data_IF_488496002740
#
_entry.id   IF_488496002740
#
_cell.length_a   1.000
_cell.length_b   1.000
_cell.length_c   1.000
_cell.angle_alpha   90.00
_cell.angle_beta   90.00
_cell.angle_gamma   90.00
#
_symmetry.space_group_name_H-M   'P 1'
#
loop_
_entity.id
_entity.type
_entity.pdbx_description
1 polymer ?
#
# COMPACT_ATOMS: atom_id res chain seq x y z
N UNK A 1 8.23 58.75 67.63
CA UNK A 1 8.88 57.85 67.65
C UNK A 1 8.25 56.93 66.69
N UNK A 2 8.61 56.98 65.07
CA UNK A 2 7.65 56.51 63.88
C UNK A 2 8.16 55.50 62.98
N UNK A 3 7.93 54.38 63.32
CA UNK A 3 8.06 53.12 62.76
C UNK A 3 7.67 53.29 61.12
N UNK A 4 8.30 53.66 60.10
CA UNK A 4 8.27 53.19 58.68
C UNK A 4 7.88 51.47 58.46
N UNK A 5 6.90 50.76 58.07
CA UNK A 5 6.82 49.71 57.64
C UNK A 5 7.23 49.28 56.05
N UNK A 6 8.35 48.80 55.34
CA UNK A 6 8.58 49.02 53.98
C UNK A 6 7.83 47.65 53.52
N UNK A 7 7.17 47.71 52.67
CA UNK A 7 6.05 46.28 52.40
C UNK A 7 7.27 45.72 50.62
N UNK A 8 7.81 44.95 50.60
CA UNK A 8 8.77 44.12 49.88
C UNK A 8 7.68 43.75 49.01
N UNK A 9 7.56 43.96 48.02
CA UNK A 9 6.60 43.22 46.56
C UNK A 9 7.30 42.41 46.34
N UNK A 10 7.37 40.64 46.38
CA UNK A 10 7.73 39.88 45.70
C UNK A 10 6.75 39.68 44.46
N UNK A 11 7.47 39.83 43.48
CA UNK A 11 7.05 39.60 42.14
C UNK A 11 7.44 38.37 41.51
N UNK A 12 6.39 37.27 41.67
CA UNK A 12 6.53 35.93 41.38
C UNK A 12 6.87 36.17 39.99
N UNK A 13 7.50 35.78 39.12
CA UNK A 13 7.51 35.52 37.60
C UNK A 13 7.17 34.30 37.39
N UNK A 14 5.83 33.86 36.82
CA UNK A 14 5.61 32.60 36.54
C UNK A 14 5.87 32.34 35.44
N UNK A 15 7.12 32.12 34.80
CA UNK A 15 7.49 31.76 33.47
C UNK A 15 6.62 30.22 32.91
N UNK A 16 5.69 30.71 32.18
CA UNK A 16 4.89 29.94 31.04
C UNK A 16 5.84 29.06 30.43
N UNK A 17 6.71 27.88 30.91
CA UNK A 17 7.18 27.35 29.39
C UNK A 17 6.32 26.37 28.44
N UNK A 18 5.42 27.49 27.25
CA UNK A 18 5.55 26.72 26.48
C UNK A 18 6.03 25.79 25.66
N UNK A 19 5.79 24.68 26.37
CA UNK A 19 6.23 23.06 25.54
C UNK A 19 5.59 23.06 24.13
N UNK A 20 6.34 24.20 23.01
CA UNK A 20 6.51 23.30 21.89
C UNK A 20 6.68 21.93 21.71
N UNK A 21 5.82 20.90 21.89
CA UNK A 21 6.06 19.58 21.09
C UNK A 21 6.16 19.59 19.56
N UNK A 22 7.37 19.66 19.17
CA UNK A 22 7.06 19.26 17.80
C UNK A 22 6.66 18.18 18.11
N UNK A 23 5.74 17.61 17.71
CA UNK A 23 5.15 15.86 17.37
C UNK A 23 6.19 15.29 16.46
N UNK A 24 7.47 14.90 16.83
CA UNK A 24 8.43 13.85 16.28
C UNK A 24 7.72 12.18 16.64
N UNK A 25 7.20 12.33 15.10
CA UNK A 25 6.52 10.82 14.79
C UNK A 25 7.37 9.58 15.20
N UNK A 26 8.09 9.10 16.69
CA UNK A 26 8.29 7.96 16.76
C UNK A 26 8.08 7.42 16.28
N UNK A 27 8.59 6.19 15.26
CA UNK A 27 8.35 5.24 15.00
C UNK A 27 8.13 3.99 15.74
N UNK A 28 7.33 2.91 15.67
CA UNK A 28 7.15 1.94 16.46
C UNK A 28 8.48 1.34 16.63
N UNK A 29 8.81 0.31 17.68
CA UNK A 29 10.11 -0.15 17.85
C UNK A 29 10.35 -1.47 16.89
N UNK A 30 9.07 -1.64 16.31
CA UNK A 30 9.09 -3.25 15.19
C UNK A 30 9.17 -2.49 14.04
N UNK A 31 8.84 -1.20 13.98
CA UNK A 31 9.05 -0.52 12.29
C UNK A 31 10.40 -0.77 11.95
N UNK A 32 10.05 -0.87 10.09
CA UNK A 32 10.76 -1.22 9.04
C UNK A 32 10.56 -0.72 8.33
N UNK A 33 12.38 -0.71 7.28
CA UNK A 33 12.02 0.10 5.83
C UNK A 33 12.24 -1.37 4.60
N UNK A 34 12.79 -2.64 5.38
CA UNK A 34 12.92 -3.97 4.78
C UNK A 34 12.38 -4.57 5.30
N UNK A 35 11.44 -5.81 4.65
CA UNK A 35 10.88 -6.82 5.09
C UNK A 35 9.65 -7.08 4.38
N UNK A 36 8.53 -7.96 4.98
CA UNK A 36 7.49 -8.94 4.42
C UNK A 36 6.12 -8.77 4.87
N UNK A 37 5.54 -8.52 4.71
CA UNK A 37 4.15 -8.13 4.54
C UNK A 37 3.03 -9.35 3.68
N UNK A 38 2.52 -10.08 5.00
CA UNK A 38 1.42 -11.07 4.41
C UNK A 38 -0.27 -10.34 4.36
N UNK A 39 -0.76 -11.06 3.50
CA UNK A 39 -2.27 -10.71 3.35
C UNK A 39 -3.08 -11.59 3.12
N UNK A 40 -4.61 -11.83 3.75
CA UNK A 40 -5.45 -12.59 3.29
C UNK A 40 -6.30 -11.89 2.54
N UNK A 41 -6.42 -12.04 1.45
CA UNK A 41 -7.48 -11.77 0.09
C UNK A 41 -8.63 -12.50 -0.52
N UNK A 42 -9.64 -11.40 -0.32
CA UNK A 42 -10.82 -11.52 -0.41
C UNK A 42 -11.69 -11.24 -1.65
N UNK A 43 -12.20 -11.53 -2.50
CA UNK A 43 -13.13 -11.00 -3.67
C UNK A 43 -14.19 -10.02 -3.44
N UNK A 44 -14.19 -8.74 -3.70
CA UNK A 44 -15.45 -8.32 -3.61
C UNK A 44 -16.47 -8.56 -4.46
N UNK A 45 -16.38 -8.47 -5.47
CA UNK A 45 -17.31 -8.07 -6.71
C UNK A 45 -17.03 -10.15 -7.13
N UNK A 46 -17.79 -11.11 -6.89
CA UNK A 46 -17.58 -11.90 -6.58
C UNK A 46 -17.99 -12.58 -8.15
N UNK A 47 -18.99 -11.95 -8.87
CA UNK A 47 -19.52 -12.15 -10.08
C UNK A 47 -18.90 -12.19 -11.30
N UNK A 48 -17.46 -11.80 -10.84
CA UNK A 48 -16.80 -11.64 -11.98
C UNK A 48 -16.40 -12.76 -12.26
N UNK A 49 -15.81 -12.62 -14.32
CA UNK A 49 -15.78 -14.07 -14.32
C UNK A 49 -14.31 -14.61 -13.52
N UNK A 50 -13.53 -13.71 -13.59
CA UNK A 50 -11.76 -14.22 -12.74
C UNK A 50 -11.83 -14.05 -10.89
N UNK A 51 -13.23 -14.36 -10.82
CA UNK A 51 -13.42 -14.29 -9.37
C UNK A 51 -12.66 -15.40 -9.01
N UNK A 52 -13.23 -16.63 -9.46
CA UNK A 52 -12.84 -18.50 -9.31
C UNK A 52 -11.39 -18.19 -8.73
N UNK A 53 -10.52 -17.26 -9.59
CA UNK A 53 -9.02 -17.43 -9.89
C UNK A 53 -8.53 -16.32 -9.35
N UNK A 54 -9.19 -15.53 -8.70
CA UNK A 54 -8.82 -14.89 -7.57
C UNK A 54 -7.56 -15.11 -6.25
N UNK A 55 -6.46 -15.05 -6.09
CA UNK A 55 -5.66 -15.41 -4.77
C UNK A 55 -6.44 -15.53 -3.77
N UNK A 56 -6.39 -15.91 -3.04
CA UNK A 56 -6.90 -16.01 -1.27
C UNK A 56 -5.76 -15.44 -0.44
N UNK A 57 -4.77 -14.73 -0.94
CA UNK A 57 -3.42 -14.87 -0.53
C UNK A 57 -2.38 -14.07 -1.19
N UNK A 58 -1.89 -12.64 -0.51
CA UNK A 58 -0.76 -11.98 -0.85
C UNK A 58 0.66 -12.06 -0.23
N UNK A 59 1.62 -11.79 -0.89
CA UNK A 59 2.76 -11.16 -0.14
C UNK A 59 3.77 -9.77 -0.48
N UNK A 60 3.74 -9.21 0.42
CA UNK A 60 4.56 -7.97 -0.12
C UNK A 60 5.56 -7.77 0.28
N UNK A 61 6.80 -7.97 -0.43
CA UNK A 61 8.33 -7.50 -0.07
C UNK A 61 8.59 -6.24 -0.80
N UNK A 62 9.46 -5.95 0.41
CA UNK A 62 9.72 -4.13 0.23
C UNK A 62 11.63 -3.81 0.83
N UNK A 63 11.96 -2.89 -0.08
CA UNK A 63 13.14 -2.66 0.23
C UNK A 63 13.55 -1.67 -0.06
N UNK A 64 13.85 -0.28 0.34
CA UNK A 64 14.26 0.89 0.23
C UNK A 64 13.18 1.55 -0.60
N UNK A 65 12.99 1.93 -1.66
CA UNK A 65 12.21 2.33 -2.98
C UNK A 65 11.99 1.50 -3.23
N UNK A 66 11.48 0.12 -3.21
CA UNK A 66 10.80 -0.76 -4.28
C UNK A 66 9.80 -1.75 -3.25
N UNK A 67 9.22 -2.13 -3.73
CA UNK A 67 8.26 -2.80 -3.27
C UNK A 67 7.78 -4.04 -4.55
N UNK A 68 7.30 -5.51 -4.28
CA UNK A 68 6.79 -6.55 -5.06
C UNK A 68 5.94 -7.40 -4.31
N UNK A 69 4.79 -7.11 -5.15
CA UNK A 69 3.34 -7.52 -4.53
C UNK A 69 3.15 -9.41 -5.34
N UNK A 70 3.11 -10.16 -4.64
CA UNK A 70 2.88 -11.67 -4.95
C UNK A 70 1.81 -12.31 -4.79
N UNK A 71 0.97 -12.83 -5.75
CA UNK A 71 0.16 -13.44 -5.50
C UNK A 71 0.02 -14.65 -5.94
N UNK A 72 -0.93 -15.50 -5.96
CA UNK A 72 -0.67 -17.18 -6.24
C UNK A 72 -2.22 -17.30 -5.96
N UNK A 73 -2.74 -18.44 -7.18
CA UNK A 73 -3.86 -19.46 -7.00
C UNK A 73 -3.21 -20.79 -7.81
N UNK A 74 -3.47 -21.87 -6.60
CA UNK A 74 -3.81 -22.82 -6.43
C UNK A 74 -1.94 -23.15 -7.03
N UNK A 75 -1.03 -22.06 -6.99
CA UNK A 75 0.17 -22.62 -7.25
C UNK A 75 0.97 -22.44 -9.22
N UNK A 76 -0.27 -22.43 -9.66
CA UNK A 76 -0.51 -22.81 -10.87
C UNK A 76 -0.66 -21.26 -12.48
N UNK A 77 -1.26 -20.24 -11.23
CA UNK A 77 -1.39 -19.30 -11.40
C UNK A 77 -0.61 -17.82 -10.73
N UNK A 78 0.28 -16.87 -11.22
CA UNK A 78 0.87 -16.26 -10.70
C UNK A 78 1.31 -15.06 -11.07
N UNK A 79 0.68 -13.62 -9.99
CA UNK A 79 0.67 -12.14 -10.91
C UNK A 79 1.68 -11.78 -9.65
N UNK A 80 2.57 -10.95 -9.97
CA UNK A 80 3.63 -10.01 -9.94
C UNK A 80 3.31 -8.46 -10.08
N UNK A 81 3.73 -7.70 -9.51
CA UNK A 81 3.52 -6.29 -9.17
C UNK A 81 4.89 -6.06 -8.85
N UNK A 82 5.98 -5.85 -9.33
CA UNK A 82 7.31 -5.13 -9.00
C UNK A 82 7.07 -3.39 -9.32
N UNK A 83 7.41 -2.80 -8.03
CA UNK A 83 7.57 -1.53 -8.36
C UNK A 83 8.97 -1.09 -7.89
N UNK A 84 9.66 0.34 -8.44
CA UNK A 84 10.91 0.84 -8.63
C UNK A 84 10.20 2.25 -8.78
N UNK A 85 10.33 2.96 -7.05
CA UNK A 85 9.74 4.66 -6.82
C UNK A 85 10.53 5.62 -7.37
N UNK A 86 11.73 4.95 -7.39
CA UNK A 86 12.79 6.00 -8.14
C UNK A 86 12.47 5.82 -9.34
N UNK A 87 12.48 5.45 -10.09
CA UNK A 87 12.38 5.12 -11.97
C UNK A 87 10.99 5.75 -11.91
N UNK A 88 9.88 5.65 -11.12
CA UNK A 88 8.20 5.67 -11.19
C UNK A 88 8.02 4.11 -12.13
N UNK A 89 8.10 3.23 -12.68
CA UNK A 89 7.76 2.15 -13.21
C UNK A 89 7.55 0.96 -12.07
N UNK A 90 5.98 0.89 -13.21
CA UNK A 90 5.53 -0.81 -12.27
C UNK A 90 5.65 -2.12 -13.33
N UNK A 91 6.17 -2.88 -12.86
CA UNK A 91 6.42 -3.92 -13.74
C UNK A 91 5.44 -5.29 -13.36
N UNK A 92 4.47 -5.60 -14.34
CA UNK A 92 3.61 -6.47 -14.14
C UNK A 92 3.92 -7.60 -14.48
N UNK A 93 3.94 -8.31 -14.03
CA UNK A 93 4.19 -10.27 -14.88
C UNK A 93 2.77 -10.99 -14.10
N UNK A 94 2.98 -12.24 -15.33
CA UNK A 94 2.25 -13.18 -14.78
C UNK A 94 2.90 -14.35 -15.29
N UNK A 95 2.22 -15.55 -14.58
CA UNK A 95 3.60 -17.06 -14.85
C UNK A 95 2.07 -17.94 -14.48
N UNK A 96 1.59 -18.92 -15.85
CA UNK A 96 0.82 -19.42 -16.26
C UNK A 96 1.51 -20.83 -16.49
N UNK A 97 1.49 -22.17 -15.90
CA UNK A 97 2.64 -23.22 -16.55
C UNK A 97 3.70 -22.70 -17.01
N UNK A 98 3.80 -23.03 -18.43
CA UNK A 98 5.02 -22.17 -18.96
C UNK A 98 5.09 -21.15 -20.05
N UNK A 99 4.09 -20.25 -19.79
CA UNK A 99 3.66 -18.66 -19.89
C UNK A 99 4.77 -17.74 -19.18
N UNK A 100 5.34 -17.20 -19.21
CA UNK A 100 5.69 -16.33 -18.43
C UNK A 100 5.97 -14.63 -19.28
N UNK A 101 4.94 -13.70 -18.88
CA UNK A 101 5.07 -12.68 -19.25
C UNK A 101 5.13 -11.61 -18.33
N UNK A 102 5.82 -10.45 -19.51
CA UNK A 102 6.07 -9.34 -18.28
C UNK A 102 5.69 -7.96 -19.37
N UNK A 103 5.44 -7.28 -18.30
CA UNK A 103 5.02 -5.95 -19.02
C UNK A 103 5.45 -4.50 -18.20
N UNK A 104 6.32 -3.77 -18.53
CA UNK A 104 7.05 -2.24 -18.04
C UNK A 104 5.52 -1.36 -18.08
N UNK A 105 5.18 -0.53 -17.26
CA UNK A 105 4.18 0.15 -17.20
C UNK A 105 5.09 1.06 -16.89
N UNK A 106 4.79 2.07 -17.77
CA UNK A 106 5.58 3.68 -17.46
C UNK A 106 4.19 4.38 -16.60
N UNK A 107 5.04 5.64 -16.38
CA UNK A 107 4.20 6.62 -15.43
C UNK A 107 2.67 7.07 -16.23
N UNK A 108 2.34 7.49 -17.26
CA UNK A 108 1.72 7.60 -18.08
C UNK A 108 0.44 6.73 -17.92
N UNK A 109 0.98 5.23 -18.39
CA UNK A 109 -0.24 4.00 -18.06
C UNK A 109 -0.67 3.98 -16.57
N UNK A 110 0.15 3.75 -15.67
CA UNK A 110 -0.23 4.08 -14.63
C UNK A 110 -1.24 5.15 -14.20
N UNK A 111 -1.44 6.44 -14.67
CA UNK A 111 -2.10 7.34 -14.18
C UNK A 111 -3.22 7.13 -15.24
N UNK A 112 -3.37 6.56 -16.35
CA UNK A 112 -4.78 5.98 -17.54
C UNK A 112 -5.32 4.83 -16.00
N UNK A 113 -4.29 3.56 -15.90
CA UNK A 113 -5.08 2.58 -15.32
C UNK A 113 -5.32 3.00 -13.32
N UNK A 114 -5.05 3.85 -12.89
CA UNK A 114 -4.86 4.10 -11.74
C UNK A 114 -6.42 5.24 -11.54
N UNK A 115 -6.46 5.60 -12.76
CA UNK A 115 -8.18 6.39 -12.93
C UNK A 115 -9.21 5.77 -12.78
N UNK A 116 -9.06 4.65 -13.54
CA UNK A 116 -10.56 3.97 -13.54
C UNK A 116 -10.60 3.08 -12.09
N UNK A 117 -9.53 3.41 -10.88
CA UNK A 117 -10.33 3.56 -9.55
C UNK A 117 -10.25 4.51 -8.45
N UNK A 118 -10.33 5.54 -9.08
CA UNK A 118 -9.97 6.87 -8.62
C UNK A 118 -11.01 7.11 -7.40
N UNK A 119 -9.44 7.02 -5.95
CA UNK A 119 -10.40 7.40 -4.59
C UNK A 119 -10.05 8.69 -4.11
N UNK A 120 -10.90 9.17 -3.68
CA UNK A 120 -10.94 10.24 -2.44
C UNK A 120 -10.66 9.98 -0.88
N UNK A 121 -10.07 10.36 0.09
CA UNK A 121 -10.15 9.94 1.38
C UNK A 121 -10.72 11.17 1.75
N UNK A 122 -11.11 10.65 3.66
CA UNK A 122 -11.14 11.37 4.61
C UNK A 122 -10.18 10.57 6.01
N UNK A 123 -9.83 11.71 6.08
CA UNK A 123 -8.66 11.33 7.16
C UNK A 123 -10.21 10.58 8.77
N UNK A 124 -9.95 9.89 10.12
CA UNK A 124 -10.56 10.13 10.69
C UNK A 124 -9.00 9.60 12.03
N UNK A 125 -9.87 10.47 13.47
CA UNK A 125 -9.04 9.77 14.39
C UNK A 125 -8.90 8.86 14.80
N UNK A 126 -9.71 7.40 14.51
CA UNK A 126 -9.73 6.12 14.76
C UNK A 126 -8.24 5.76 14.44
N UNK A 127 -7.73 4.47 15.14
CA UNK A 127 -6.95 3.41 15.08
C UNK A 127 -7.08 1.98 15.43
N UNK A 128 -6.57 1.04 14.83
CA UNK A 128 -6.64 -0.55 15.22
C UNK A 128 -5.33 -0.92 14.85
N UNK A 129 -5.21 -2.11 16.05
CA UNK A 129 -4.23 -2.83 15.96
C UNK A 129 -4.10 -3.43 14.60
N UNK A 130 -3.33 -4.12 13.56
CA UNK A 130 -3.24 -4.69 12.53
C UNK A 130 -1.93 -5.77 12.46
N UNK A 131 -2.19 -6.90 12.16
CA UNK A 131 -0.18 -7.47 12.30
C UNK A 131 0.53 -6.74 13.00
N UNK A 132 0.64 -6.61 14.23
CA UNK A 132 1.44 -6.21 15.31
C UNK A 132 1.33 -4.71 14.82
N UNK A 133 1.24 -3.75 14.63
CA UNK A 133 1.07 -2.53 14.08
C UNK A 133 0.04 -1.46 14.05
N UNK A 134 -0.02 -0.24 15.36
CA UNK A 134 -0.83 0.33 15.05
C UNK A 134 -0.85 1.41 13.81
N UNK A 135 -2.63 0.89 13.03
CA UNK A 135 -2.97 1.48 11.72
C UNK A 135 -3.63 3.10 11.85
N UNK A 136 -3.89 4.35 11.47
CA UNK A 136 -4.35 4.87 11.29
C UNK A 136 -5.63 4.97 10.07
N UNK A 137 -6.55 5.15 10.44
CA UNK A 137 -8.41 4.90 9.52
C UNK A 137 -8.45 6.43 8.89
N UNK A 138 -8.44 5.61 7.54
CA UNK A 138 -9.44 6.80 6.30
C UNK A 138 -10.41 6.09 6.33
N UNK A 139 -11.60 7.04 5.58
CA UNK A 139 -12.33 6.81 4.65
C UNK A 139 -12.40 6.95 3.26
N UNK A 140 -12.25 5.53 2.43
CA UNK A 140 -12.09 5.67 1.33
C UNK A 140 -13.36 5.59 0.52
N UNK A 141 -13.36 6.91 -0.73
CA UNK A 141 -14.51 6.97 -1.36
C UNK A 141 -14.38 7.18 -2.97
N UNK A 142 -15.31 5.98 -3.75
CA UNK A 142 -14.70 6.05 -5.05
C UNK A 142 -15.17 6.93 -5.92
N UNK A 143 -14.44 7.65 -6.94
CA UNK A 143 -15.11 8.81 -7.11
C UNK A 143 -15.85 8.42 -8.04
N UNK A 144 -16.15 7.48 -8.84
CA UNK A 144 -17.03 7.28 -10.22
C UNK A 144 -18.30 6.55 -9.25
N UNK A 145 -18.25 6.19 -7.95
CA UNK A 145 -19.26 5.85 -7.45
C UNK A 145 -19.51 6.36 -6.15
N UNK A 146 -20.13 7.49 -5.86
CA UNK A 146 -20.07 8.51 -4.49
C UNK A 146 -20.43 7.67 -3.14
N UNK A 147 -21.46 6.67 -3.71
CA UNK A 147 -22.42 6.21 -2.52
C UNK A 147 -21.59 5.42 -2.18
N UNK A 148 -20.06 4.58 -2.61
CA UNK A 148 -19.47 3.28 -2.07
C UNK A 148 -18.18 3.72 -1.39
N UNK A 149 -18.16 3.87 -0.13
CA UNK A 149 -17.63 4.43 0.60
C UNK A 149 -16.65 2.98 1.32
N UNK A 150 -15.65 2.85 1.84
CA UNK A 150 -15.41 1.96 2.71
C UNK A 150 -13.89 1.70 3.40
N UNK A 151 -13.52 1.62 4.55
CA UNK A 151 -12.54 1.99 5.16
C UNK A 151 -11.32 1.04 4.67
N UNK A 152 -9.98 2.27 5.21
CA UNK A 152 -8.63 1.55 4.80
C UNK A 152 -7.74 2.24 6.18
N UNK A 153 -7.08 1.12 6.70
CA UNK A 153 -5.81 1.30 7.98
C UNK A 153 -4.50 1.28 7.14
N UNK A 154 -3.92 2.17 7.75
CA UNK A 154 -2.19 2.20 7.39
C UNK A 154 -1.66 2.36 8.42
N UNK A 155 0.04 2.26 8.35
CA UNK A 155 1.16 2.33 9.07
C UNK A 155 2.11 2.74 8.34
N UNK A 156 2.64 4.16 9.20
CA UNK A 156 3.86 4.78 8.69
C UNK A 156 5.17 4.02 9.33
N UNK A 157 4.84 3.22 10.21
CA UNK A 157 5.88 2.35 10.78
C UNK A 157 6.47 1.30 9.68
N UNK A 158 6.00 0.96 8.70
CA UNK A 158 6.56 -0.18 7.10
C UNK A 158 7.01 0.78 6.25
N UNK A 159 7.99 0.22 5.44
CA UNK A 159 8.24 0.79 4.10
C UNK A 159 8.77 2.40 3.71
N UNK A 160 9.01 2.83 2.70
CA UNK A 160 9.04 4.11 2.64
C UNK A 160 7.59 4.84 2.30
N UNK A 161 7.60 6.28 3.56
CA UNK A 161 6.42 7.34 2.77
C UNK A 161 5.94 7.31 1.56
N UNK A 162 6.61 7.58 0.29
CA UNK A 162 5.88 7.12 -1.13
C UNK A 162 5.24 6.01 -1.72
N UNK A 163 5.43 5.15 -0.23
CA UNK A 163 5.13 3.67 -1.24
C UNK A 163 4.23 3.58 -2.14
N UNK A 164 3.12 4.51 -2.09
CA UNK A 164 1.94 4.55 -2.73
C UNK A 164 1.71 5.20 -4.22
N UNK A 165 2.50 5.92 -4.28
CA UNK A 165 2.88 7.08 -5.19
C UNK A 165 2.13 6.57 -6.92
N UNK A 166 2.53 5.42 -7.06
CA UNK A 166 2.08 4.18 -8.53
C UNK A 166 0.81 4.14 -8.32
N UNK A 167 0.32 3.94 -7.26
CA UNK A 167 -1.49 3.12 -6.81
C UNK A 167 -2.36 4.05 -6.44
N UNK A 168 -3.36 3.96 -6.83
CA UNK A 168 -4.79 4.86 -6.08
C UNK A 168 -4.37 5.15 -4.74
N UNK A 169 -3.83 4.81 -4.04
CA UNK A 169 -3.67 5.36 -2.91
C UNK A 169 -3.06 6.28 -2.49
N UNK A 170 -1.77 6.60 -3.80
CA UNK A 170 -1.63 8.47 -3.88
C UNK A 170 -1.41 9.00 -3.10
N UNK A 171 -0.48 9.77 -2.37
CA UNK A 171 -0.86 10.56 -0.86
C UNK A 171 -0.91 9.91 0.67
N UNK A 172 -0.82 8.91 0.32
CA UNK A 172 -1.49 8.12 2.14
C UNK A 172 0.10 7.78 1.95
N UNK A 173 0.89 7.69 3.25
CA UNK A 173 2.42 7.64 3.49
C UNK A 173 2.27 6.34 4.37
N UNK A 174 3.07 5.51 3.70
CA UNK A 174 3.80 4.07 4.44
C UNK A 174 2.59 3.12 3.81
N UNK A 175 2.24 2.13 4.71
CA UNK A 175 1.87 0.74 4.25
C UNK A 175 0.36 0.84 4.14
N UNK A 176 0.10 0.44 3.40
CA UNK A 176 -1.71 -0.09 3.72
C UNK A 176 -1.86 -1.53 4.51
N UNK A 177 -2.48 -1.70 5.00
CA UNK A 177 -2.59 -2.72 5.99
C UNK A 177 -4.11 -3.40 6.14
N UNK A 178 -5.44 -2.49 5.62
CA UNK A 178 -6.30 -3.04 5.23
C UNK A 178 -6.94 -2.26 4.42
N UNK A 179 -7.03 -2.84 2.99
CA UNK A 179 -7.26 -1.92 1.73
C UNK A 179 -8.20 -2.60 0.71
N UNK A 180 -9.00 -1.76 -0.30
CA UNK A 180 -9.17 -2.69 -1.22
C UNK A 180 -8.84 -1.96 -2.56
N UNK A 181 -8.41 -2.64 -3.66
CA UNK A 181 -8.00 -2.67 -5.34
C UNK A 181 -8.73 -3.08 -5.83
N UNK A 182 -8.42 -2.03 -7.55
CA UNK A 182 -9.30 -3.40 -8.54
C UNK A 182 -8.39 -3.24 -9.59
N UNK A 183 -8.08 -4.36 -10.13
CA UNK A 183 -7.27 -4.25 -11.54
C UNK A 183 -8.01 -5.25 -12.44
N UNK A 184 -7.62 -5.19 -13.40
CA UNK A 184 -8.53 -5.96 -14.42
C UNK A 184 -9.44 -6.04 -14.32
N UNK A 185 -10.84 -5.08 -13.69
CA UNK A 185 -11.87 -4.94 -13.23
C UNK A 185 -12.74 -6.13 -11.81
N UNK A 186 -11.25 -6.58 -11.52
CA UNK A 186 -11.67 -7.55 -10.75
C UNK A 186 -10.97 -6.89 -9.38
N UNK A 187 -12.19 -6.60 -8.09
CA UNK A 187 -11.95 -5.70 -6.65
C UNK A 187 -11.94 -6.80 -5.97
N UNK A 188 -10.81 -6.15 -5.08
CA UNK A 188 -10.00 -7.39 -4.09
C UNK A 188 -9.94 -6.63 -2.74
N UNK A 189 -10.14 -6.87 -1.64
CA UNK A 189 -9.94 -6.73 -0.05
C UNK A 189 -8.85 -7.33 0.67
N UNK A 190 -7.54 -6.76 0.49
CA UNK A 190 -6.18 -6.75 1.61
C UNK A 190 -6.53 -6.28 2.96
N UNK A 191 -6.53 -7.95 4.30
CA UNK A 191 -6.04 -7.27 5.24
C UNK A 191 -4.60 -8.12 5.46
N UNK A 192 -3.95 -7.12 6.19
CA UNK A 192 -2.76 -7.73 7.06
C UNK A 192 -2.47 -8.83 7.81
N UNK A 193 -2.28 -9.98 7.56
CA UNK A 193 -1.74 -10.82 8.99
C UNK A 193 -0.62 -11.14 9.52
N UNK A 194 0.45 -11.32 8.80
CA UNK A 194 1.92 -10.62 9.74
C UNK A 194 2.64 -9.50 8.57
N UNK A 195 3.49 -9.13 9.48
CA UNK A 195 4.25 -8.04 9.10
C UNK A 195 6.08 -8.42 9.56
N UNK A 196 6.86 -8.51 9.23
CA UNK A 196 8.19 -8.71 9.57
C UNK A 196 9.44 -8.40 9.06
N UNK A 197 10.33 -7.42 9.84
CA UNK A 197 11.54 -7.09 9.51
C UNK A 197 12.35 -8.12 9.13
N UNK A 198 12.98 -8.29 8.09
CA UNK A 198 13.89 -9.37 7.42
C UNK A 198 14.58 -8.73 6.25
N UNK A 199 15.87 -9.49 5.83
CA UNK A 199 16.39 -8.88 4.79
C UNK A 199 15.81 -9.80 3.13
N UNK A 200 15.82 -8.69 2.47
CA UNK A 200 15.17 -9.02 0.98
C UNK A 200 15.80 -8.88 0.07
N UNK A 201 16.38 -9.93 -0.81
CA UNK A 201 17.12 -9.78 -1.95
C UNK A 201 16.49 -8.95 -3.02
N UNK A 202 17.82 -7.94 -3.68
CA UNK A 202 17.35 -7.47 -4.70
C UNK A 202 16.92 -7.77 -6.01
N UNK A 203 17.37 -9.32 -6.17
CA UNK A 203 17.10 -10.06 -7.02
C UNK A 203 15.48 -10.54 -7.04
N UNK A 204 14.73 -10.01 -6.02
CA UNK A 204 13.11 -10.56 -6.20
C UNK A 204 12.31 -9.25 -7.03
N UNK A 205 13.05 -7.98 -7.06
CA UNK A 205 12.31 -6.72 -7.59
C UNK A 205 12.86 -7.30 -8.87
N UNK A 206 13.58 -7.76 -9.58
CA UNK A 206 14.15 -7.95 -10.55
C UNK A 206 13.36 -8.53 -11.74
N UNK A 207 13.05 -8.54 -12.61
CA UNK A 207 12.38 -9.34 -14.04
C UNK A 207 13.03 -10.37 -14.59
N UNK A 208 13.10 -12.07 -13.56
CA UNK A 208 13.85 -12.85 -14.43
C UNK A 208 14.02 -13.16 -15.80
N UNK A 209 15.18 -13.11 -16.57
CA UNK A 209 15.35 -13.24 -17.88
C UNK A 209 15.00 -14.76 -18.92
N UNK A 210 13.97 -15.37 -18.43
CA UNK A 210 13.43 -15.90 -18.20
C UNK A 210 11.49 -15.29 -18.93
N UNK A 211 11.54 -14.60 -18.36
CA UNK A 211 10.22 -13.91 -19.02
C UNK A 211 10.13 -13.24 -20.15
N UNK A 212 9.07 -12.91 -21.11
CA UNK A 212 8.83 -12.24 -22.46
C UNK A 212 8.59 -10.81 -22.06
N UNK A 213 9.28 -9.70 -21.88
CA UNK A 213 8.90 -8.59 -22.05
C UNK A 213 7.91 -8.40 -23.40
N UNK A 214 6.57 -8.03 -23.16
CA UNK A 214 5.76 -7.36 -24.07
C UNK A 214 5.16 -6.28 -23.92
N UNK A 215 5.12 -5.46 -24.74
CA UNK A 215 4.02 -4.00 -24.73
C UNK A 215 3.01 -4.50 -24.14
N UNK A 216 2.24 -3.21 -23.35
CA UNK A 216 0.72 -3.25 -22.84
C UNK A 216 -0.57 -3.87 -23.70
N UNK A 217 -0.60 -3.68 -24.67
CA UNK A 217 -1.67 -4.39 -25.49
C UNK A 217 -1.42 -5.62 -26.18
N UNK A 218 -0.36 -6.08 -25.88
CA UNK A 218 0.28 -7.47 -26.55
C UNK A 218 0.22 -8.33 -25.18
N UNK A 219 0.35 -7.86 -23.63
CA UNK A 219 0.25 -8.31 -22.49
C UNK A 219 -1.01 -8.96 -22.13
N UNK A 220 -1.90 -7.40 -22.73
CA UNK A 220 -3.46 -7.59 -22.34
C UNK A 220 -4.02 -8.88 -23.16
N UNK A 221 -3.64 -8.72 -24.21
CA UNK A 221 -3.86 -9.62 -25.32
C UNK A 221 -4.04 -11.14 -24.96
N UNK A 222 -2.81 -11.60 -24.18
CA UNK A 222 -2.34 -12.60 -23.57
C UNK A 222 -2.85 -12.64 -22.49
N UNK A 223 -3.36 -11.86 -21.69
CA UNK A 223 -4.14 -12.21 -20.59
C UNK A 223 -5.11 -12.56 -20.74
N UNK A 224 -6.15 -11.87 -21.89
CA UNK A 224 -7.82 -12.26 -22.10
C UNK A 224 -7.20 -13.14 -22.69
N UNK A 225 -6.69 -13.62 -23.43
CA UNK A 225 -6.33 -15.33 -24.04
C UNK A 225 -6.44 -16.36 -23.21
N UNK A 226 -5.50 -16.33 -21.86
CA UNK A 226 -5.48 -17.21 -21.18
C UNK A 226 -7.03 -17.84 -20.39
N UNK A 227 -7.64 -16.11 -20.41
CA UNK A 227 -8.83 -16.42 -19.41
C UNK A 227 -10.19 -16.69 -20.68
N UNK A 228 -10.05 -16.57 -21.88
CA UNK A 228 -10.83 -16.68 -22.81
C UNK A 228 -12.43 -17.53 -23.14
N UNK A 229 -11.84 -19.19 -22.21
CA UNK A 229 -12.98 -20.28 -22.20
C UNK A 229 -13.31 -19.73 -20.84
N UNK A 230 -12.57 -18.82 -19.83
CA UNK A 230 -13.50 -18.65 -18.65
C UNK A 230 -14.77 -17.23 -19.03
N UNK A 231 -14.43 -16.41 -19.83
CA UNK A 231 -15.77 -15.41 -20.36
C UNK A 231 -16.74 -15.80 -20.92
#
# INVERSE_FOLDING_TARGET
MKIKHSIFHIIVFCSIWIGMSCGSHHKAENAFAEGTVEYKADVINSTHPLASFAPSTATVKLKNDKWLLEMSTMGIFNIYFSCNLSNKTLIQMIKYMDIKNACVETDSMLLEENSKYKLTFKETNCTKMIAGFKCKKLIATKVFAPNESFEVFYTEDIGPENGNDLTPYKGIKGMPMDYRVMRLGLEMHFIATSAKGEEVKDADFEVPSYYKILSRPAFDAEFNRLFADFF
#
